data_IF_326860754031
#
_entry.id   IF_326860754031
#
_cell.length_a   1.000
_cell.length_b   1.000
_cell.length_c   1.000
_cell.angle_alpha   90.00
_cell.angle_beta   90.00
_cell.angle_gamma   90.00
#
_symmetry.space_group_name_H-M   'P 1'
#
loop_
_entity.id
_entity.type
_entity.pdbx_description
1 polymer ?
#
# COMPACT_ATOMS: atom_id res chain seq x y z
N UNK A 1 20.23 11.23 24.39
CA UNK A 1 19.16 11.28 23.24
C UNK A 1 18.59 10.20 23.06
N UNK A 2 17.37 10.24 22.58
CA UNK A 2 16.64 8.80 22.52
C UNK A 2 16.90 7.61 21.70
N UNK A 3 16.84 6.86 21.80
CA UNK A 3 17.53 5.30 21.30
C UNK A 3 15.81 4.75 20.82
N UNK A 4 14.81 5.11 20.66
CA UNK A 4 14.01 4.83 19.43
C UNK A 4 13.60 5.54 18.53
N UNK A 5 14.03 4.57 17.46
CA UNK A 5 14.26 4.34 16.14
C UNK A 5 12.97 4.81 15.70
N UNK A 6 12.64 5.97 15.04
CA UNK A 6 11.55 7.28 14.68
C UNK A 6 10.63 5.81 13.43
N UNK A 7 9.97 5.71 13.69
CA UNK A 7 8.77 5.17 12.45
C UNK A 7 8.74 5.75 11.51
N UNK A 8 9.24 6.18 10.50
CA UNK A 8 8.30 7.24 9.31
C UNK A 8 8.24 6.31 8.02
N UNK A 9 7.04 6.43 7.43
CA UNK A 9 6.75 5.70 6.72
C UNK A 9 6.71 6.60 5.11
N UNK A 10 7.01 5.82 4.23
CA UNK A 10 7.45 6.96 3.00
C UNK A 10 6.04 5.75 2.09
N UNK A 11 5.34 7.28 1.35
CA UNK A 11 4.49 6.46 0.68
C UNK A 11 4.92 7.36 -0.97
N UNK A 12 4.62 6.65 -1.96
CA UNK A 12 5.26 6.34 -3.15
C UNK A 12 4.26 7.22 -3.90
N UNK A 13 4.61 8.17 -4.55
CA UNK A 13 3.10 8.43 -5.54
C UNK A 13 2.74 8.00 -6.64
N UNK A 14 1.65 7.55 -7.10
CA UNK A 14 0.78 6.53 -8.22
C UNK A 14 1.42 6.86 -9.59
N UNK A 15 1.95 7.58 -9.81
CA UNK A 15 2.86 7.95 -10.94
C UNK A 15 4.33 7.34 -10.75
N UNK A 16 4.65 7.30 -10.00
CA UNK A 16 6.14 6.71 -10.00
C UNK A 16 6.47 5.22 -9.42
N UNK A 17 5.57 4.39 -9.35
CA UNK A 17 5.51 3.30 -9.09
C UNK A 17 6.26 2.20 -9.77
N UNK A 18 6.72 1.27 -9.99
CA UNK A 18 8.00 0.31 -10.63
C UNK A 18 7.00 -1.39 -10.42
N UNK A 19 7.72 -2.12 -10.93
CA UNK A 19 7.59 -3.71 -11.35
C UNK A 19 8.13 -4.32 -9.93
N UNK A 20 7.60 -4.64 -9.40
CA UNK A 20 8.80 -6.13 -7.92
C UNK A 20 9.39 -4.74 -7.45
N UNK A 21 8.64 -3.91 -6.39
CA UNK A 21 8.93 -3.18 -5.45
C UNK A 21 7.72 -3.03 -4.14
N UNK A 22 8.02 -3.08 -2.74
CA UNK A 22 6.76 -3.14 -1.83
C UNK A 22 6.69 -2.24 -1.42
N UNK A 23 5.58 -1.14 -1.30
CA UNK A 23 5.10 0.72 -0.99
C UNK A 23 4.05 0.29 -0.73
N UNK A 24 4.32 1.61 0.51
CA UNK A 24 2.80 2.54 0.94
C UNK A 24 2.59 3.50 -0.52
N UNK A 25 1.08 3.55 -0.17
CA UNK A 25 -0.05 4.68 -0.70
C UNK A 25 -0.92 5.44 -0.03
N UNK A 26 -1.05 6.12 -0.70
CA UNK A 26 -2.86 6.77 -0.60
C UNK A 26 -3.23 7.07 -1.52
N UNK A 27 -4.88 6.76 -1.37
CA UNK A 27 -5.52 7.52 -2.51
C UNK A 27 -6.93 7.58 -2.28
N UNK A 28 -7.59 7.98 -2.90
CA UNK A 28 -9.11 8.21 -3.34
C UNK A 28 -9.77 6.99 -3.85
N UNK A 29 -10.46 6.13 -3.42
CA UNK A 29 -11.55 5.04 -3.92
C UNK A 29 -12.38 5.82 -5.60
N UNK A 30 -11.74 5.20 -6.58
CA UNK A 30 -12.70 5.33 -8.06
C UNK A 30 -13.91 4.49 -7.85
N UNK A 31 -13.39 3.05 -7.69
CA UNK A 31 -14.09 2.25 -7.99
C UNK A 31 -13.85 1.04 -7.11
N UNK A 32 -14.35 -0.47 -6.31
CA UNK A 32 -14.37 -1.16 -5.56
C UNK A 32 -15.21 -2.15 -5.87
N UNK A 33 -14.68 -3.47 -5.74
CA UNK A 33 -15.57 -4.63 -5.91
C UNK A 33 -15.62 -5.06 -4.43
N UNK A 34 -16.42 -4.81 -3.46
CA UNK A 34 -16.39 -5.27 -1.91
C UNK A 34 -16.47 -7.00 -1.86
N UNK A 35 -15.48 -6.95 -0.72
CA UNK A 35 -15.03 -8.88 -0.83
C UNK A 35 -16.07 -9.78 -1.08
N UNK A 36 -15.53 -10.64 -1.70
CA UNK A 36 -16.74 -11.80 -2.19
C UNK A 36 -15.47 -13.21 -2.43
N UNK A 37 -16.01 -14.14 -1.97
CA UNK A 37 -15.17 -15.23 -1.88
C UNK A 37 -14.32 -15.55 -3.76
N UNK A 38 -13.37 -15.45 -3.92
CA UNK A 38 -12.97 -15.94 -5.06
C UNK A 38 -13.28 -17.61 -5.69
N UNK A 39 -12.79 -18.13 -6.60
CA UNK A 39 -12.97 -19.46 -6.84
C UNK A 39 -11.85 -20.34 -6.24
N UNK A 40 -10.56 -19.00 -5.70
CA UNK A 40 -9.34 -20.25 -5.53
C UNK A 40 -9.45 -20.34 -3.80
N UNK A 41 -8.57 -19.90 -2.76
CA UNK A 41 -8.31 -20.21 -1.81
C UNK A 41 -8.93 -19.21 -0.29
N UNK A 42 -8.58 -18.09 -1.79
CA UNK A 42 -9.27 -16.23 -0.69
C UNK A 42 -10.41 -16.11 -1.07
#
# INVERSE_FOLDING_TARGET
MSLVPATNYIYTPLNQLKGGTIVNVYGVVKFFKPPYLSKGTE
#
